data_IF_325221658786
#
_entry.id   IF_325221658786
#
_cell.length_a   1.000
_cell.length_b   1.000
_cell.length_c   1.000
_cell.angle_alpha   90.00
_cell.angle_beta   90.00
_cell.angle_gamma   90.00
#
_symmetry.space_group_name_H-M   'P 1'
#
loop_
_entity.id
_entity.type
_entity.pdbx_description
1 polymer ?
#
# COMPACT_ATOMS: atom_id res chain seq x y z
N UNK A 1 14.44 18.39 -2.80
CA UNK A 1 13.42 19.11 -1.67
C UNK A 1 12.01 18.55 -2.30
N UNK A 2 10.82 18.68 -1.84
CA UNK A 2 9.83 18.57 -2.22
C UNK A 2 9.11 20.28 -2.50
N UNK A 3 9.39 20.87 -3.74
CA UNK A 3 9.00 22.38 -3.88
C UNK A 3 7.08 22.41 -4.50
N UNK A 4 6.64 22.68 -2.94
CA UNK A 4 5.00 22.61 -3.83
C UNK A 4 4.85 23.62 -2.96
N UNK A 5 3.81 24.49 -3.08
CA UNK A 5 2.83 25.39 -1.87
C UNK A 5 1.47 24.98 -1.34
N UNK A 6 1.77 25.00 -0.08
CA UNK A 6 0.15 24.49 0.39
C UNK A 6 -0.42 25.30 1.05
N UNK A 7 -1.84 25.55 0.49
CA UNK A 7 -2.68 26.95 1.20
C UNK A 7 -3.73 26.05 2.04
N UNK A 8 -3.73 26.77 3.10
CA UNK A 8 -4.51 26.64 4.37
C UNK A 8 -5.68 27.60 4.58
N UNK A 9 -7.25 26.63 4.57
CA UNK A 9 -8.17 27.84 4.98
C UNK A 9 -8.61 27.72 6.22
N UNK A 10 -9.40 28.95 6.77
CA UNK A 10 -9.92 28.93 7.97
C UNK A 10 -11.97 29.67 8.05
N UNK A 11 -11.99 29.35 7.83
CA UNK A 11 -13.81 29.43 7.46
C UNK A 11 -13.60 30.59 6.84
N UNK A 12 -15.02 31.55 6.62
CA UNK A 12 -15.88 31.84 5.27
C UNK A 12 -15.10 33.80 5.56
N UNK A 13 -14.22 33.81 6.10
CA UNK A 13 -13.78 35.47 6.42
C UNK A 13 -12.55 35.27 6.79
N UNK A 14 -11.58 34.37 7.40
CA UNK A 14 -10.02 34.46 7.48
C UNK A 14 -9.06 33.74 5.97
N UNK A 15 -8.23 35.17 5.80
CA UNK A 15 -7.26 34.74 4.51
C UNK A 15 -6.46 33.96 5.30
N UNK A 16 -6.27 32.85 3.73
CA UNK A 16 -6.17 31.60 3.66
C UNK A 16 -4.25 31.48 4.52
N UNK A 17 -3.44 30.47 5.23
CA UNK A 17 -2.43 30.40 5.38
C UNK A 17 -1.55 29.86 4.24
N UNK A 18 -0.07 30.07 4.18
CA UNK A 18 0.87 29.45 2.94
C UNK A 18 1.29 28.63 3.75
N UNK A 19 2.09 27.73 3.26
CA UNK A 19 3.28 26.95 3.69
C UNK A 19 3.71 26.31 2.71
N UNK A 20 5.46 25.74 3.17
CA UNK A 20 5.93 24.81 2.11
C UNK A 20 5.79 23.29 2.40
N UNK A 21 5.71 22.37 1.03
CA UNK A 21 5.23 21.11 1.71
C UNK A 21 6.17 20.23 2.70
N UNK A 22 7.65 20.59 2.57
CA UNK A 22 8.50 20.00 3.85
C UNK A 22 7.90 20.50 5.23
N UNK A 23 6.93 21.13 5.54
CA UNK A 23 6.63 21.39 6.79
C UNK A 23 5.64 19.70 7.09
N UNK A 24 5.16 19.17 6.38
CA UNK A 24 4.56 18.18 6.47
C UNK A 24 5.45 16.92 7.32
N UNK A 25 6.86 17.15 7.25
CA UNK A 25 7.68 16.12 7.84
C UNK A 25 8.15 16.97 9.27
N UNK A 26 7.87 18.02 10.04
CA UNK A 26 7.81 18.49 11.12
C UNK A 26 7.95 17.46 11.89
N UNK A 27 8.44 16.99 13.36
CA UNK A 27 8.51 15.87 13.83
C UNK A 27 6.74 16.68 14.96
N UNK A 28 7.10 18.28 15.55
CA UNK A 28 6.61 18.74 16.64
C UNK A 28 4.97 18.88 15.83
N UNK A 29 4.20 19.15 17.17
CA UNK A 29 3.05 19.02 16.95
C UNK A 29 2.61 20.95 17.21
N UNK A 30 3.50 21.32 18.07
CA UNK A 30 3.81 22.82 18.33
C UNK A 30 3.75 23.90 17.19
N UNK A 31 4.35 23.50 15.81
CA UNK A 31 4.86 24.15 14.78
C UNK A 31 3.25 25.18 14.41
N UNK A 32 3.84 26.22 13.76
CA UNK A 32 2.48 27.36 13.24
C UNK A 32 2.11 26.36 12.08
N UNK A 33 2.72 25.22 11.43
CA UNK A 33 1.75 24.46 10.46
C UNK A 33 0.86 23.45 11.17
N UNK A 34 1.19 23.26 12.36
CA UNK A 34 0.58 22.05 12.91
C UNK A 34 -0.95 23.02 13.76
N UNK A 35 -0.79 24.38 14.13
CA UNK A 35 -1.30 25.28 14.43
C UNK A 35 -2.70 25.23 13.40
N UNK A 36 -2.00 26.30 12.32
CA UNK A 36 -3.01 26.45 11.30
C UNK A 36 -3.97 25.30 10.92
N UNK A 37 -3.11 23.96 10.53
CA UNK A 37 -3.91 22.62 10.36
C UNK A 37 -5.29 22.89 11.65
N UNK A 38 -4.74 22.53 12.65
CA UNK A 38 -5.66 22.47 13.57
C UNK A 38 -6.69 23.40 13.63
N UNK A 39 -6.58 24.32 13.25
CA UNK A 39 -7.65 25.85 13.23
C UNK A 39 -8.64 25.39 12.05
N UNK A 40 -8.01 24.83 10.94
CA UNK A 40 -8.53 24.64 9.49
C UNK A 40 -9.21 23.37 10.19
N UNK A 41 -9.23 22.75 10.71
CA UNK A 41 -9.71 21.22 11.16
C UNK A 41 -11.09 21.80 11.86
N UNK A 42 -10.74 22.91 13.10
CA UNK A 42 -11.91 23.29 14.60
C UNK A 42 -12.96 24.21 13.56
N UNK A 43 -12.38 25.03 12.19
CA UNK A 43 -13.29 25.35 11.28
C UNK A 43 -14.36 24.67 10.56
N UNK A 44 -13.73 23.16 10.68
CA UNK A 44 -14.71 22.45 9.30
C UNK A 44 -13.99 22.88 7.83
N UNK A 45 -12.73 23.16 8.01
CA UNK A 45 -11.93 23.37 6.76
C UNK A 45 -11.74 22.58 6.18
N UNK A 46 -10.80 22.99 4.82
CA UNK A 46 -9.72 22.23 3.81
C UNK A 46 -8.36 22.92 3.83
N UNK A 47 -7.36 22.43 3.33
CA UNK A 47 -6.31 22.73 2.21
C UNK A 47 -6.31 22.71 1.24
N UNK A 48 -5.41 23.21 0.42
CA UNK A 48 -5.20 22.99 -1.08
C UNK A 48 -3.88 22.63 -1.42
N UNK A 49 -2.95 21.73 -2.58
CA UNK A 49 -2.21 21.82 -2.82
C UNK A 49 -1.90 22.71 -4.01
N UNK A 50 -0.86 23.33 -4.32
CA UNK A 50 -0.20 24.36 -5.46
C UNK A 50 0.60 24.08 -6.76
N UNK A 51 1.06 22.16 -6.36
CA UNK A 51 2.05 21.62 -6.69
C UNK A 51 2.09 21.78 -8.37
N UNK A 52 0.53 21.87 -9.58
CA UNK A 52 0.66 22.16 -10.72
C UNK A 52 -0.30 23.53 -11.01
N UNK A 53 0.41 24.57 -9.83
CA UNK A 53 -0.40 25.81 -9.98
C UNK A 53 -2.17 25.97 -10.43
N UNK A 54 -2.79 24.92 -10.12
CA UNK A 54 -3.88 24.76 -9.65
C UNK A 54 -4.43 24.28 -8.17
N UNK A 55 -5.72 24.76 -7.82
CA UNK A 55 -5.91 24.46 -6.17
C UNK A 55 -6.18 22.82 -6.15
N UNK A 56 -5.59 22.04 -5.86
CA UNK A 56 -5.88 19.99 -5.78
C UNK A 56 -6.89 20.55 -4.40
N UNK A 57 -7.55 20.18 -3.65
CA UNK A 57 -8.33 20.07 -2.37
C UNK A 57 -7.43 19.05 -1.97
N UNK A 58 -7.17 18.79 -0.35
CA UNK A 58 -7.12 18.31 0.76
C UNK A 58 -7.62 18.39 1.92
N UNK A 59 -7.65 17.45 2.44
CA UNK A 59 -8.68 16.62 4.13
C UNK A 59 -7.63 17.16 5.44
N UNK A 60 -7.67 17.96 6.22
CA UNK A 60 -7.09 17.96 7.64
C UNK A 60 -7.07 16.51 8.36
N UNK A 61 -6.53 15.69 8.89
CA UNK A 61 -7.30 14.86 9.77
C UNK A 61 -6.24 15.05 10.99
N UNK A 62 -6.44 14.05 12.01
CA UNK A 62 -5.92 13.98 13.34
C UNK A 62 -5.36 12.69 13.26
N UNK A 63 -4.62 12.14 13.49
CA UNK A 63 -3.87 11.09 14.19
C UNK A 63 -2.87 11.33 14.74
N UNK A 64 -3.10 10.60 15.85
CA UNK A 64 -1.86 10.32 17.41
C UNK A 64 -1.38 11.22 17.39
N UNK A 65 -2.33 11.98 17.87
CA UNK A 65 -2.30 13.91 18.32
C UNK A 65 -1.66 14.53 17.40
N UNK A 66 -1.30 14.36 16.09
CA UNK A 66 -1.39 14.85 14.92
C UNK A 66 -2.41 15.37 14.11
N UNK A 67 -1.94 16.67 13.37
CA UNK A 67 -2.51 17.06 12.22
C UNK A 67 -1.89 16.97 10.93
N UNK A 68 -2.74 16.11 9.98
CA UNK A 68 -1.79 15.38 8.43
C UNK A 68 -2.66 15.77 7.71
N UNK A 69 -2.12 16.76 6.28
CA UNK A 69 -2.87 16.26 5.10
C UNK A 69 -3.16 15.56 4.72
N UNK A 70 -4.47 14.86 3.60
CA UNK A 70 -4.34 13.72 2.82
C UNK A 70 -5.11 14.13 1.34
N UNK A 71 -5.08 13.92 0.50
CA UNK A 71 -5.73 14.32 -0.55
C UNK A 71 -7.09 13.49 -0.34
N UNK A 72 -7.96 13.65 -1.17
CA UNK A 72 -9.74 13.27 -1.34
C UNK A 72 -8.91 11.69 -2.28
N UNK A 73 -9.91 11.09 -2.24
CA UNK A 73 -10.08 9.39 -2.70
C UNK A 73 -9.77 9.70 -4.53
N UNK A 74 -9.03 8.67 -5.05
CA UNK A 74 -8.51 8.93 -6.22
C UNK A 74 -8.15 10.38 -7.09
N UNK A 75 -7.68 11.25 -6.38
CA UNK A 75 -7.39 12.70 -6.79
C UNK A 75 -5.76 13.15 -6.98
N UNK A 76 -5.26 11.31 -6.60
CA UNK A 76 -3.84 11.30 -6.64
C UNK A 76 -2.93 11.79 -8.18
N UNK A 77 -3.63 10.95 -9.15
CA UNK A 77 -3.07 11.64 -10.49
C UNK A 77 -2.95 12.94 -11.03
N UNK A 78 -3.64 14.12 -10.32
CA UNK A 78 -4.03 15.32 -10.36
C UNK A 78 -3.24 16.42 -9.73
N UNK A 79 -2.38 15.62 -9.20
CA UNK A 79 -0.88 16.15 -8.30
C UNK A 79 0.22 15.91 -9.40
N UNK A 80 1.18 16.86 -9.11
CA UNK A 80 2.31 16.46 -10.43
C UNK A 80 3.46 15.24 -9.60
N UNK A 81 4.07 14.24 -10.43
CA UNK A 81 4.40 13.47 -9.79
C UNK A 81 5.54 13.40 -8.81
N UNK A 82 6.40 14.26 -8.82
CA UNK A 82 7.11 14.12 -7.32
C UNK A 82 6.80 15.15 -6.10
N UNK A 83 4.65 15.40 -6.14
CA UNK A 83 4.04 15.89 -4.62
C UNK A 83 4.26 14.73 -4.15
N UNK A 84 3.68 14.95 -2.83
CA UNK A 84 3.50 14.32 -1.56
C UNK A 84 1.65 13.15 -2.07
N UNK A 85 0.79 14.10 -2.61
CA UNK A 85 -0.12 13.65 -2.54
C UNK A 85 -0.25 13.01 -4.27
N UNK A 86 0.77 12.93 -5.14
CA UNK A 86 0.62 12.48 -6.19
C UNK A 86 0.57 10.73 -5.46
N UNK A 87 -0.23 9.93 -6.54
CA UNK A 87 -0.50 8.51 -6.66
C UNK A 87 -1.20 8.00 -7.82
N UNK A 88 -0.74 7.65 -8.54
CA UNK A 88 -0.60 6.44 -9.42
C UNK A 88 -2.35 5.78 -9.94
N UNK A 89 -2.73 5.87 -8.88
CA UNK A 89 -4.37 5.73 -8.79
C UNK A 89 -5.49 6.26 -9.28
N UNK A 90 -5.27 6.03 -10.84
CA UNK A 90 -6.30 6.89 -11.28
C UNK A 90 -7.68 5.87 -11.14
N UNK A 91 -9.11 6.75 -11.75
CA UNK A 91 -10.24 6.00 -12.36
C UNK A 91 -10.09 5.51 -13.85
N UNK A 92 -9.03 6.32 -14.61
CA UNK A 92 -8.95 5.40 -15.85
C UNK A 92 -7.58 4.73 -15.93
N UNK A 93 -7.30 4.14 -14.61
CA UNK A 93 -5.85 3.36 -14.69
C UNK A 93 -6.97 1.55 -14.91
N UNK A 94 -6.43 0.76 -14.52
CA UNK A 94 -6.51 -0.68 -14.16
C UNK A 94 -7.84 -0.63 -13.05
N UNK A 95 -7.21 0.07 -12.21
CA UNK A 95 -8.36 0.35 -10.80
C UNK A 95 -9.96 0.80 -11.69
N UNK A 96 -10.03 1.72 -12.32
CA UNK A 96 -11.04 1.94 -12.65
C UNK A 96 -12.10 0.71 -13.19
N UNK A 97 -11.50 -0.37 -13.69
CA UNK A 97 -12.40 -1.83 -13.88
C UNK A 97 -12.84 -2.59 -12.51
N UNK A 98 -12.72 -1.90 -11.36
CA UNK A 98 -13.32 -2.24 -10.01
C UNK A 98 -14.40 -1.52 -9.79
N UNK A 99 -15.29 -2.29 -8.85
CA UNK A 99 -16.32 -0.89 -7.79
C UNK A 99 -15.22 -0.28 -6.88
N UNK A 100 -16.27 0.63 -5.76
CA UNK A 100 -15.76 1.28 -5.45
C UNK A 100 -15.88 0.64 -3.78
N UNK A 101 -16.24 -0.50 -3.56
CA UNK A 101 -16.50 -1.77 -3.05
C UNK A 101 -15.17 -2.66 -3.10
N UNK A 102 -14.91 -2.93 -4.14
CA UNK A 102 -13.90 -3.43 -4.56
C UNK A 102 -13.00 -3.00 -3.91
N UNK A 103 -12.21 -1.89 -4.15
CA UNK A 103 -11.52 -1.57 -3.91
C UNK A 103 -11.15 0.39 -3.73
N UNK A 104 -11.34 0.50 -2.15
CA UNK A 104 -12.03 1.66 -1.22
C UNK A 104 -10.37 2.32 -0.84
N UNK A 105 -10.08 3.43 -0.76
CA UNK A 105 -8.74 4.48 0.05
C UNK A 105 -9.78 4.48 0.88
N UNK A 106 -9.19 4.32 2.08
CA UNK A 106 -9.17 4.67 3.78
C UNK A 106 -8.99 6.15 3.74
N UNK A 107 -9.62 7.14 4.40
CA UNK A 107 -9.80 8.46 4.80
C UNK A 107 -7.70 8.60 5.80
N UNK A 108 -7.43 7.35 6.29
CA UNK A 108 -6.46 7.39 6.54
C UNK A 108 -4.76 7.08 5.47
N UNK A 109 -5.23 7.39 4.25
CA UNK A 109 -4.50 6.80 3.41
C UNK A 109 -4.66 4.86 2.98
N UNK A 110 -4.58 4.24 3.92
CA UNK A 110 -4.96 2.77 3.79
C UNK A 110 -5.85 2.68 2.64
N UNK A 111 -5.91 1.43 1.88
CA UNK A 111 -6.68 0.52 1.00
C UNK A 111 -7.58 -0.38 1.24
N UNK A 112 -8.51 -0.41 1.21
CA UNK A 112 -9.34 -1.82 1.44
C UNK A 112 -9.48 -2.29 0.28
N UNK A 113 -8.94 -3.31 0.12
CA UNK A 113 -9.21 -4.50 -1.28
C UNK A 113 -9.96 -5.66 -0.88
N UNK A 114 -11.18 -5.79 -1.69
CA UNK A 114 -11.92 -7.31 -1.39
C UNK A 114 -11.47 -7.98 -2.65
N UNK A 115 -10.71 -8.91 -1.80
CA UNK A 115 -9.99 -10.20 -2.63
C UNK A 115 -11.24 -11.30 -3.53
N UNK A 116 -11.27 -11.71 -4.30
CA UNK A 116 -11.98 -12.87 -4.69
C UNK A 116 -11.63 -14.38 -3.44
N UNK A 117 -10.44 -13.93 -3.42
CA UNK A 117 -9.90 -15.33 -2.75
C UNK A 117 -9.97 -15.02 -1.13
N UNK A 118 -10.46 -15.35 -0.22
CA UNK A 118 -10.08 -15.26 0.95
C UNK A 118 -8.92 -15.45 1.86
N UNK A 119 -8.65 -14.66 2.50
CA UNK A 119 -7.06 -14.60 3.36
C UNK A 119 -7.40 -15.39 4.61
N UNK A 120 -8.73 -15.62 5.02
CA UNK A 120 -8.82 -16.21 6.04
C UNK A 120 -9.50 -17.69 5.53
N UNK A 121 -8.97 -18.93 6.78
CA UNK A 121 -8.88 -20.21 6.13
C UNK A 121 -10.02 -20.17 7.19
N UNK A 122 -11.75 -20.28 7.05
CA UNK A 122 -12.36 -20.90 7.53
C UNK A 122 -12.90 -22.10 7.42
N UNK A 123 -12.72 -23.02 7.69
CA UNK A 123 -12.32 -24.91 8.10
C UNK A 123 -11.92 -25.98 7.49
N UNK A 124 -11.90 -26.85 6.45
CA UNK A 124 -11.17 -27.69 6.02
C UNK A 124 -10.78 -27.09 4.59
N UNK A 125 -9.91 -26.71 4.27
CA UNK A 125 -9.12 -25.86 2.98
C UNK A 125 -9.77 -26.53 1.99
N UNK A 126 -10.69 -26.37 1.44
CA UNK A 126 -11.43 -26.55 -0.24
C UNK A 126 -10.31 -26.09 -1.24
N UNK A 127 -10.59 -27.19 -1.99
CA UNK A 127 -9.98 -26.39 -3.28
C UNK A 127 -10.28 -25.57 -4.20
N UNK A 128 -9.93 -24.30 -4.12
CA UNK A 128 -10.42 -23.13 -5.05
C UNK A 128 -10.41 -23.33 -6.50
N UNK A 129 -11.06 -23.91 -6.90
CA UNK A 129 -11.37 -23.79 -8.63
C UNK A 129 -10.72 -22.68 -9.33
N UNK A 130 -9.32 -23.04 -9.96
CA UNK A 130 -8.27 -21.98 -10.61
C UNK A 130 -9.78 -21.21 -12.05
N UNK A 131 -10.57 -22.02 -12.39
CA UNK A 131 -11.46 -21.78 -13.47
C UNK A 131 -12.40 -20.18 -13.24
N UNK A 132 -12.22 -19.78 -11.79
CA UNK A 132 -13.18 -19.02 -11.52
C UNK A 132 -12.59 -17.28 -11.42
N UNK A 133 -10.99 -17.68 -12.10
CA UNK A 133 -9.77 -16.66 -12.04
C UNK A 133 -9.43 -16.08 -13.04
N UNK A 134 -10.18 -16.54 -14.48
CA UNK A 134 -9.86 -16.48 -15.76
C UNK A 134 -10.49 -15.19 -16.52
N UNK A 135 -10.34 -13.69 -15.80
CA UNK A 135 -10.93 -12.90 -16.70
C UNK A 135 -10.02 -11.54 -15.82
N UNK A 136 -10.01 -10.48 -17.10
CA UNK A 136 -9.56 -9.00 -16.85
C UNK A 136 -10.58 -8.66 -16.18
N UNK A 137 -10.31 -8.00 -15.62
CA UNK A 137 -11.45 -6.59 -14.85
C UNK A 137 -11.34 -5.29 -16.15
N UNK A 138 -12.22 -5.28 -16.58
CA UNK A 138 -12.91 -4.61 -17.49
C UNK A 138 -13.76 -3.15 -17.24
N UNK A 139 -13.79 -2.46 -17.98
CA UNK A 139 -14.03 -0.50 -17.63
C UNK A 139 -15.68 -0.68 -17.86
N UNK A 140 -15.40 -1.73 -18.82
CA UNK A 140 -17.54 -1.95 -19.10
C UNK A 140 -17.89 -2.77 -18.38
N UNK A 141 -17.15 -4.19 -17.65
CA UNK A 141 -17.69 -4.55 -16.35
C UNK A 141 -17.19 -4.79 -15.33
N UNK A 142 -16.84 -3.53 -14.19
CA UNK A 142 -16.66 -3.45 -13.17
C UNK A 142 -16.79 -4.91 -12.32
N UNK A 143 -15.54 -4.86 -11.89
CA UNK A 143 -15.85 -6.44 -11.01
C UNK A 143 -16.08 -5.68 -9.21
N UNK A 144 -16.69 -6.48 -8.52
CA UNK A 144 -16.66 -5.99 -6.94
C UNK A 144 -15.99 -7.14 -6.29
N UNK A 145 -14.99 -7.79 -6.85
CA UNK A 145 -13.86 -8.25 -6.11
C UNK A 145 -11.81 -8.09 -7.05
N UNK A 146 -11.11 -7.99 -6.32
CA UNK A 146 -9.87 -7.97 -6.93
C UNK A 146 -9.32 -9.44 -6.51
N UNK A 147 -8.81 -9.83 -8.27
CA UNK A 147 -8.23 -11.29 -8.16
C UNK A 147 -6.25 -11.36 -7.80
N UNK A 148 -6.13 -12.60 -7.68
CA UNK A 148 -4.30 -12.11 -6.84
C UNK A 148 -3.89 -11.68 -8.01
N UNK A 149 -4.09 -11.41 -9.39
CA UNK A 149 -3.36 -10.91 -10.57
C UNK A 149 -3.90 -9.47 -10.25
N UNK A 150 -4.80 -9.26 -10.44
CA UNK A 150 -5.07 -7.43 -9.87
C UNK A 150 -4.61 -7.04 -8.74
N UNK A 151 -4.87 -7.55 -7.65
CA UNK A 151 -4.04 -7.26 -6.42
C UNK A 151 -2.27 -7.17 -6.78
N UNK A 152 -1.32 -8.13 -7.39
CA UNK A 152 -0.43 -7.93 -7.60
C UNK A 152 -0.36 -6.83 -8.79
N UNK A 153 -0.99 -6.56 -9.57
CA UNK A 153 -1.18 -5.62 -10.93
C UNK A 153 -1.34 -3.81 -9.87
N UNK A 154 -1.75 -4.07 -8.64
CA UNK A 154 -2.17 -3.12 -7.94
C UNK A 154 -0.91 -2.68 -6.83
N UNK A 155 -0.48 -3.71 -6.77
CA UNK A 155 0.61 -3.17 -5.76
C UNK A 155 2.21 -2.94 -6.76
N UNK A 156 2.23 -3.59 -7.54
CA UNK A 156 2.81 -2.97 -8.86
C UNK A 156 3.08 -1.58 -9.10
N UNK A 157 2.00 -0.88 -9.97
CA UNK A 157 1.50 0.67 -10.17
C UNK A 157 1.34 1.39 -8.74
N UNK A 158 1.37 0.89 -7.87
CA UNK A 158 1.12 1.97 -6.47
C UNK A 158 2.69 2.01 -5.99
N UNK A 159 4.20 1.21 -6.21
CA UNK A 159 5.19 1.28 -5.79
C UNK A 159 6.06 1.89 -6.65
N UNK A 160 5.60 2.00 -7.96
CA UNK A 160 6.05 2.90 -9.05
C UNK A 160 6.82 1.48 -9.45
N UNK A 161 6.82 0.77 -9.90
CA UNK A 161 8.21 -0.77 -9.47
C UNK A 161 8.02 -0.96 -11.37
N UNK A 162 6.34 -0.28 -11.77
CA UNK A 162 5.90 -0.66 -13.50
C UNK A 162 7.25 0.60 -14.28
N UNK A 163 7.65 1.70 -13.45
CA UNK A 163 8.05 2.82 -14.23
C UNK A 163 9.54 2.25 -14.11
N UNK A 164 9.98 2.53 -15.27
CA UNK A 164 11.65 3.33 -15.17
C UNK A 164 12.24 4.48 -15.33
N UNK A 165 12.98 4.94 -14.98
CA UNK A 165 13.61 6.36 -15.27
C UNK A 165 15.17 5.72 -15.44
N UNK A 166 15.95 6.49 -16.13
CA UNK A 166 17.49 6.42 -16.27
C UNK A 166 18.65 6.25 -15.27
N UNK A 167 17.78 7.46 -14.42
CA UNK A 167 18.71 7.36 -12.42
C UNK A 167 18.32 6.06 -12.11
N UNK A 168 17.56 4.88 -12.54
CA UNK A 168 17.63 3.51 -11.71
C UNK A 168 18.34 2.57 -12.18
N UNK A 169 19.24 2.89 -12.94
CA UNK A 169 20.04 2.31 -13.78
C UNK A 169 20.74 1.60 -12.52
N UNK A 170 20.82 0.24 -12.81
CA UNK A 170 21.68 -0.98 -11.54
C UNK A 170 21.25 -0.56 -10.57
N UNK A 171 19.68 0.16 -9.99
CA UNK A 171 19.63 0.31 -8.59
C UNK A 171 18.75 -0.80 -8.52
N UNK A 172 17.78 -1.37 -9.42
CA UNK A 172 16.60 -2.09 -8.98
C UNK A 172 17.65 -4.01 -8.54
N UNK A 173 17.18 -4.00 -7.47
CA UNK A 173 16.63 -5.52 -6.71
C UNK A 173 16.39 -6.04 -6.30
N UNK A 174 16.29 -7.44 -5.85
CA UNK A 174 15.28 -8.14 -5.24
C UNK A 174 14.95 -7.74 -4.31
N UNK A 175 16.39 -7.41 -2.90
CA UNK A 175 15.90 -6.70 -1.46
C UNK A 175 15.49 -5.67 -2.09
N UNK A 176 15.30 -4.48 -2.89
CA UNK A 176 14.48 -3.18 -3.17
C UNK A 176 13.50 -3.35 -3.32
N UNK A 177 12.88 -4.43 -4.25
CA UNK A 177 11.37 -4.83 -4.70
C UNK A 177 10.61 -5.47 -3.21
N UNK A 178 11.32 -6.59 -2.72
CA UNK A 178 10.82 -6.79 -1.58
C UNK A 178 10.70 -5.52 -0.28
N UNK A 179 11.60 -4.89 -0.36
CA UNK A 179 11.08 -3.54 0.68
C UNK A 179 10.12 -2.72 0.23
N UNK A 180 9.99 -2.48 -1.24
CA UNK A 180 9.21 -1.22 -1.44
C UNK A 180 7.85 -2.31 -1.66
N UNK A 181 7.60 -3.65 -1.92
CA UNK A 181 6.31 -4.08 -1.64
C UNK A 181 6.17 -4.64 -0.57
N UNK A 182 6.64 -4.67 0.65
CA UNK A 182 6.09 -4.49 1.84
C UNK A 182 6.02 -2.97 2.59
N UNK A 183 6.69 -2.20 2.61
CA UNK A 183 6.26 -0.65 2.71
C UNK A 183 4.85 -0.71 1.98
N UNK A 184 4.16 -1.26 0.47
CA UNK A 184 3.36 -0.59 0.18
C UNK A 184 1.81 -1.84 0.80
N UNK A 185 2.54 -2.83 1.45
CA UNK A 185 1.48 -3.98 1.78
C UNK A 185 1.23 -3.42 3.05
N UNK A 186 1.74 -2.57 3.85
CA UNK A 186 1.69 -1.83 5.54
C UNK A 186 0.15 -1.07 5.10
N UNK A 187 0.34 -0.41 3.50
CA UNK A 187 -1.27 0.19 4.20
C UNK A 187 -2.45 -0.38 3.17
N UNK A 188 -1.99 -1.79 2.88
CA UNK A 188 -3.61 -2.56 2.05
C UNK A 188 -4.28 -3.57 3.48
N UNK A 189 -5.25 -3.40 3.39
CA UNK A 189 -6.00 -4.03 4.05
C UNK A 189 -6.84 -5.12 2.96
N UNK A 190 -6.95 -6.13 3.67
CA UNK A 190 -8.40 -7.00 2.53
C UNK A 190 -9.43 -7.58 4.03
N UNK A 191 -10.48 -7.33 4.21
CA UNK A 191 -10.96 -7.49 5.44
C UNK A 191 -10.46 -6.91 6.37
N UNK A 192 -10.32 -7.97 7.41
CA UNK A 192 -9.45 -7.65 8.91
C UNK A 192 -8.16 -7.89 8.75
N UNK A 193 -7.50 -8.46 7.54
CA UNK A 193 -6.42 -8.69 7.51
C UNK A 193 -5.39 -8.00 6.95
N UNK A 194 -4.55 -6.92 7.65
CA UNK A 194 -3.35 -6.19 6.81
C UNK A 194 -2.47 -6.93 5.47
N UNK A 195 -2.19 -6.85 4.52
CA UNK A 195 -1.57 -7.35 3.72
C UNK A 195 0.00 -7.94 3.97
N UNK A 196 0.51 -6.53 5.10
CA UNK A 196 2.14 -6.82 5.57
C UNK A 196 2.00 -8.19 6.30
N UNK A 197 0.64 -8.32 7.16
CA UNK A 197 0.66 -9.88 7.88
C UNK A 197 0.64 -11.02 7.30
N UNK A 198 0.50 -10.97 5.50
CA UNK A 198 0.57 -12.65 5.11
C UNK A 198 1.36 -12.15 4.26
N UNK A 199 2.33 -11.17 3.67
CA UNK A 199 2.98 -10.86 2.53
C UNK A 199 4.24 -11.62 2.76
N UNK A 200 4.99 -12.70 2.14
CA UNK A 200 6.43 -12.98 1.93
C UNK A 200 6.83 -12.35 0.13
N UNK A 201 8.11 -11.54 0.90
CA UNK A 201 8.36 -10.65 -0.25
C UNK A 201 9.94 -12.03 -0.43
N UNK A 202 10.48 -11.25 -1.81
CA UNK A 202 11.53 -12.08 -2.40
C UNK A 202 13.06 -11.55 -0.95
N UNK A 203 13.64 -12.56 -0.66
CA UNK A 203 14.60 -12.39 0.65
C UNK A 203 15.73 -13.46 0.48
N UNK A 204 17.16 -12.67 0.12
CA UNK A 204 18.16 -13.76 0.78
C UNK A 204 18.10 -14.22 1.81
N UNK A 205 18.87 -15.62 1.88
CA UNK A 205 19.08 -16.51 3.19
C UNK A 205 19.80 -15.75 4.16
N UNK A 206 19.13 -15.97 5.64
CA UNK A 206 19.72 -15.28 6.93
C UNK A 206 19.78 -13.61 6.83
N UNK A 207 18.89 -12.88 5.89
CA UNK A 207 18.83 -11.64 5.50
C UNK A 207 17.94 -11.18 6.46
N UNK A 208 17.34 -9.82 7.22
CA UNK A 208 16.10 -9.25 7.80
C UNK A 208 15.26 -10.00 7.00
N UNK A 209 14.56 -9.60 5.84
CA UNK A 209 13.46 -9.88 5.18
C UNK A 209 13.09 -11.18 5.12
N UNK A 210 14.09 -12.44 5.16
CA UNK A 210 14.29 -13.56 5.34
C UNK A 210 13.18 -13.98 7.28
N UNK A 211 14.06 -13.11 8.35
CA UNK A 211 13.67 -13.22 8.88
C UNK A 211 12.01 -12.71 9.07
N UNK A 212 11.63 -11.43 8.58
CA UNK A 212 10.69 -11.18 8.40
C UNK A 212 9.64 -12.57 7.79
N UNK A 213 10.43 -12.95 6.98
CA UNK A 213 9.30 -13.97 6.27
C UNK A 213 8.89 -15.05 7.31
N UNK A 214 9.72 -15.39 7.78
CA UNK A 214 9.93 -16.70 8.74
C UNK A 214 8.56 -16.30 9.90
N UNK A 215 8.59 -15.21 10.30
CA UNK A 215 8.03 -14.21 11.41
C UNK A 215 6.00 -13.97 10.72
N UNK A 216 6.00 -13.89 9.98
CA UNK A 216 4.66 -13.74 8.77
C UNK A 216 4.07 -15.06 8.65
N UNK A 217 5.34 -16.06 8.19
CA UNK A 217 4.45 -17.82 8.29
C UNK A 217 4.33 -17.94 9.64
N UNK A 218 5.03 -17.67 10.35
CA UNK A 218 4.04 -18.33 12.11
C UNK A 218 3.53 -17.61 12.38
N UNK A 219 3.49 -16.63 11.88
CA UNK A 219 1.65 -15.92 12.15
C UNK A 219 0.72 -16.27 11.58
N UNK A 220 0.74 -16.15 10.55
CA UNK A 220 -0.26 -16.41 9.63
C UNK A 220 -0.67 -17.75 9.81
N UNK A 221 -0.10 -18.92 10.57
CA UNK A 221 -0.32 -20.00 10.95
C UNK A 221 -0.86 -20.07 12.13
N UNK A 222 -0.59 -18.99 13.11
CA UNK A 222 -1.45 -19.03 14.82
C UNK A 222 -3.07 -18.58 14.05
N UNK A 223 -2.90 -17.82 12.94
CA UNK A 223 -3.95 -16.86 12.80
C UNK A 223 -5.07 -17.57 11.77
N UNK A 224 -4.44 -18.80 11.19
CA UNK A 224 -5.56 -19.44 10.45
C UNK A 224 -5.19 -18.85 8.67
N UNK A 225 -4.32 -17.96 8.38
CA UNK A 225 -4.40 -17.25 7.23
C UNK A 225 -3.70 -17.91 6.31
N UNK A 226 -3.86 -17.30 4.91
CA UNK A 226 -3.50 -17.87 3.37
C UNK A 226 -2.32 -16.96 3.62
N UNK A 227 -1.15 -17.48 2.92
CA UNK A 227 -0.08 -16.51 2.73
C UNK A 227 -0.27 -15.85 1.14
N UNK A 228 0.42 -14.64 0.82
CA UNK A 228 0.57 -14.40 -0.33
C UNK A 228 2.08 -14.46 -0.72
N UNK A 229 2.18 -14.45 -1.34
CA UNK A 229 3.92 -14.73 -1.96
C UNK A 229 3.95 -13.90 -3.20
N UNK A 230 5.15 -13.08 -3.20
CA UNK A 230 5.97 -12.63 -4.44
C UNK A 230 6.87 -12.70 -4.42
N UNK A 231 7.80 -13.49 -5.27
CA UNK A 231 8.91 -13.61 -5.96
C UNK A 231 9.07 -13.52 -7.25
N UNK A 232 10.38 -13.64 -7.68
CA UNK A 232 11.24 -14.03 -8.76
C UNK A 232 10.77 -15.77 -8.91
N UNK A 233 10.59 -15.91 -9.75
CA UNK A 233 10.55 -17.41 -10.26
C UNK A 233 11.77 -17.45 -11.56
N UNK A 234 12.28 -18.70 -11.14
CA UNK A 234 13.87 -18.54 -11.46
C UNK A 234 13.54 -18.78 -13.33
N UNK A 235 14.47 -18.76 -14.05
CA UNK A 235 14.82 -18.82 -15.50
C UNK A 235 14.48 -20.86 -15.19
N UNK A 236 13.42 -20.91 -16.16
CA UNK A 236 13.31 -22.53 -16.48
C UNK A 236 14.87 -23.36 -16.35
N UNK A 237 14.60 -24.59 -15.53
CA UNK A 237 15.82 -25.47 -15.83
C UNK A 237 15.23 -26.45 -15.57
N UNK A 238 15.27 -27.48 -16.15
CA UNK A 238 15.26 -28.97 -16.11
C UNK A 238 15.52 -29.10 -14.55
N UNK A 239 16.60 -28.70 -13.98
CA UNK A 239 17.16 -28.89 -12.57
C UNK A 239 16.31 -28.27 -11.26
N UNK A 240 15.51 -27.74 -11.72
CA UNK A 240 14.19 -26.64 -10.46
C UNK A 240 13.50 -27.48 -10.23
N UNK A 241 12.96 -28.58 -11.14
CA UNK A 241 12.00 -29.83 -10.80
C UNK A 241 12.01 -29.65 -9.09
N UNK A 242 12.93 -29.88 -8.31
CA UNK A 242 12.90 -30.19 -6.97
C UNK A 242 12.68 -28.85 -6.15
N UNK A 243 12.72 -27.93 -6.41
CA UNK A 243 12.75 -26.11 -5.56
C UNK A 243 13.36 -25.32 -5.52
N UNK A 244 13.47 -24.23 -5.61
CA UNK A 244 14.31 -23.05 -5.24
C UNK A 244 14.63 -22.96 -4.11
N UNK A 245 15.44 -22.43 -3.70
CA UNK A 245 15.83 -21.92 -2.52
C UNK A 245 15.70 -20.08 -2.16
N UNK A 246 15.19 -19.49 -3.17
CA UNK A 246 15.13 -18.20 -3.38
C UNK A 246 13.92 -17.60 -2.00
N UNK A 247 12.99 -18.28 -1.82
CA UNK A 247 12.24 -17.87 -0.64
C UNK A 247 12.58 -19.16 0.75
N UNK A 248 13.54 -18.57 1.59
CA UNK A 248 13.74 -19.35 2.21
C UNK A 248 12.91 -18.99 3.56
N UNK A 249 12.03 -20.29 3.46
CA UNK A 249 10.83 -20.19 5.16
C UNK A 249 11.31 -21.37 5.82
N UNK A 250 12.35 -20.76 6.73
CA UNK A 250 12.80 -21.98 8.41
C UNK A 250 11.20 -21.75 9.02
N UNK A 251 10.94 -22.63 9.02
CA UNK A 251 9.85 -23.00 10.12
C UNK A 251 10.23 -23.42 11.44
N UNK A 252 10.40 -22.77 12.30
CA UNK A 252 11.16 -22.74 13.49
C UNK A 252 10.72 -24.02 14.20
N UNK A 253 11.85 -25.09 14.78
CA UNK A 253 11.11 -26.00 15.48
C UNK A 253 10.16 -25.67 16.73
N UNK A 254 9.36 -25.95 17.06
CA UNK A 254 8.12 -25.77 18.16
C UNK A 254 8.87 -26.57 19.09
N UNK A 255 9.50 -25.51 20.12
CA UNK A 255 10.28 -25.92 21.29
C UNK A 255 9.00 -27.38 22.22
N UNK A 256 9.38 -28.42 21.89
CA UNK A 256 8.88 -29.66 22.45
C UNK A 256 9.17 -29.61 23.80
N UNK A 257 8.12 -28.63 24.56
CA UNK A 257 7.96 -29.01 26.11
C UNK A 257 7.81 -30.80 26.51
N UNK A 258 9.19 -31.46 27.24
CA UNK A 258 8.45 -32.66 27.49
C UNK A 258 7.61 -32.69 28.28
N UNK A 259 6.52 -33.37 27.98
CA UNK A 259 5.51 -34.03 28.88
C UNK A 259 6.15 -34.84 29.97
N UNK A 260 5.80 -34.20 31.32
CA UNK A 260 5.81 -35.18 32.56
C UNK A 260 4.48 -35.46 32.71
#
# INVERSE_FOLDING_TARGET
MKQYTLKIYFGDKSEPAFFGGDRQDDSSNTTPFQVALKKSRDCNSYAACLCTGKELPLSVRLRVEKHHLARFPLTGIKHREDCRFYSSLSPEGPQGCYTQDALKEKPDGTINIKLDYPLQVTGPSTPIDSSLRSGDASRNNKRDTVSILGLLHFIWETTSYNTWVPKMNGMRSSTKLGYHLFKQAEKIEAGKTKLSDVLLTPAYTNSSDSRRNSMTVERAKVNKQRLVVIAELAKFSENYMDGLNRLPVTCSPLISTPRC
#
